data_IF_933112256276
#
_entry.id   IF_933112256276
#
_cell.length_a   1.000
_cell.length_b   1.000
_cell.length_c   1.000
_cell.angle_alpha   90.00
_cell.angle_beta   90.00
_cell.angle_gamma   90.00
#
_symmetry.space_group_name_H-M   'P 1'
#
loop_
_entity.id
_entity.type
_entity.pdbx_description
1 polymer ?
#
# COMPACT_ATOMS: atom_id res chain seq x y z
N UNK A 1 12.06 0.39 -6.66
CA UNK A 1 11.65 -0.69 -6.54
C UNK A 1 12.03 -0.76 -4.68
N UNK A 2 13.27 -0.71 -4.28
CA UNK A 2 13.58 -1.15 -2.83
C UNK A 2 12.70 -0.43 -1.81
N UNK A 3 11.73 0.59 -1.85
CA UNK A 3 11.03 1.55 -1.16
C UNK A 3 9.86 0.19 -0.88
N UNK A 4 9.13 -0.46 -2.28
CA UNK A 4 8.11 -0.74 -1.61
C UNK A 4 8.60 -2.37 -1.31
N UNK A 5 9.34 -2.99 -1.19
CA UNK A 5 9.73 -4.22 -0.71
C UNK A 5 10.10 -4.12 0.46
N UNK A 6 10.75 -2.55 0.94
CA UNK A 6 10.95 -2.39 2.33
C UNK A 6 9.00 -2.20 3.18
N UNK A 7 8.04 -1.62 2.43
CA UNK A 7 7.17 -1.58 2.92
C UNK A 7 6.55 -3.04 3.01
N UNK A 8 6.58 -3.43 1.90
CA UNK A 8 6.14 -5.07 2.19
C UNK A 8 6.63 -6.01 3.14
N UNK A 9 8.01 -5.77 3.69
CA UNK A 9 7.99 -6.86 4.96
C UNK A 9 7.71 -6.51 5.74
N UNK A 10 7.35 -4.84 6.22
CA UNK A 10 6.66 -4.08 7.17
C UNK A 10 5.27 -4.94 7.70
N UNK A 11 4.86 -4.94 6.63
CA UNK A 11 2.94 -5.05 6.75
C UNK A 11 3.02 -6.47 6.91
N UNK A 12 4.03 -7.78 5.97
CA UNK A 12 4.27 -9.21 6.45
C UNK A 12 4.39 -8.97 8.03
N UNK A 13 6.00 -8.37 8.57
CA UNK A 13 5.72 -8.64 10.24
C UNK A 13 4.74 -8.08 10.89
N UNK A 14 4.10 -7.32 10.16
CA UNK A 14 2.96 -6.59 11.25
C UNK A 14 1.32 -7.49 10.95
N UNK A 15 1.38 -8.39 10.13
CA UNK A 15 0.49 -9.73 10.12
C UNK A 15 1.20 -10.92 10.64
N UNK A 16 2.27 -11.17 10.86
CA UNK A 16 3.04 -12.59 11.88
C UNK A 16 2.60 -12.02 13.35
N UNK A 17 2.78 -10.65 13.49
CA UNK A 17 2.19 -9.94 14.95
C UNK A 17 0.94 -10.74 15.49
N UNK A 18 0.18 -9.94 14.49
CA UNK A 18 -1.64 -10.01 14.97
C UNK A 18 -1.91 -11.21 14.79
N UNK A 19 -1.22 -12.38 14.03
CA UNK A 19 -1.94 -14.09 13.69
C UNK A 19 -1.24 -14.56 15.21
N UNK A 20 0.42 -14.14 15.77
CA UNK A 20 0.60 -14.66 16.67
C UNK A 20 -0.63 -14.21 18.11
N UNK A 21 -0.80 -12.65 18.12
CA UNK A 21 -1.65 -12.55 19.32
C UNK A 21 -2.85 -13.07 19.29
N UNK A 22 -3.38 -13.76 17.79
CA UNK A 22 -4.82 -14.40 17.83
C UNK A 22 -4.82 -15.58 18.47
N UNK A 23 -3.36 -16.41 18.12
CA UNK A 23 -3.13 -17.87 18.78
C UNK A 23 -2.94 -17.95 20.35
N UNK A 24 -2.31 -16.71 20.46
CA UNK A 24 -2.34 -16.91 22.12
C UNK A 24 -3.45 -16.60 22.79
N UNK A 25 -4.15 -15.36 22.53
CA UNK A 25 -5.86 -15.45 22.64
C UNK A 25 -6.24 -16.39 22.77
N UNK A 26 -6.24 -17.05 21.73
CA UNK A 26 -6.57 -18.46 21.71
C UNK A 26 -6.03 -19.43 22.62
N UNK A 27 -5.52 -20.21 22.65
CA UNK A 27 -4.64 -20.80 23.59
C UNK A 27 -5.01 -20.22 25.15
N UNK A 28 -5.14 -18.98 24.93
CA UNK A 28 -5.44 -18.54 26.65
C UNK A 28 -6.43 -18.90 26.97
N UNK A 29 -7.67 -18.51 25.97
CA UNK A 29 -8.59 -19.01 26.64
C UNK A 29 -9.53 -20.46 26.54
N UNK A 30 -8.64 -21.36 26.39
CA UNK A 30 -9.08 -23.00 25.45
C UNK A 30 -8.72 -23.29 27.38
N UNK A 31 -7.58 -22.73 27.77
CA UNK A 31 -7.17 -23.31 29.31
C UNK A 31 -7.86 -22.56 30.03
N UNK A 32 -9.12 -22.94 30.84
CA UNK A 32 -9.84 -22.46 32.26
C UNK A 32 -8.83 -21.14 32.66
N UNK A 33 -8.87 -19.82 32.12
CA UNK A 33 -8.16 -18.87 32.99
C UNK A 33 -9.12 -18.61 34.02
N UNK A 34 -9.08 -18.34 35.34
CA UNK A 34 -9.67 -17.61 36.20
C UNK A 34 -10.10 -16.17 36.16
N UNK A 35 -11.13 -15.25 36.20
CA UNK A 35 -11.16 -13.89 36.44
C UNK A 35 -11.05 -13.25 35.08
N UNK A 36 -10.13 -12.35 35.38
CA UNK A 36 -9.82 -11.23 34.29
C UNK A 36 -9.48 -11.71 33.55
N UNK A 37 -8.55 -12.34 32.77
CA UNK A 37 -8.09 -13.55 31.87
C UNK A 37 -9.20 -13.49 30.67
N UNK A 38 -10.19 -13.83 30.89
CA UNK A 38 -11.14 -13.83 29.88
C UNK A 38 -11.67 -12.41 28.80
N UNK A 39 -11.37 -11.70 29.59
CA UNK A 39 -11.24 -9.95 29.03
C UNK A 39 -10.16 -10.39 27.15
N UNK A 40 -9.04 -10.87 27.95
CA UNK A 40 -8.12 -10.72 27.20
C UNK A 40 -8.35 -11.52 25.89
N UNK A 41 -8.69 -12.79 26.58
CA UNK A 41 -9.14 -14.17 25.27
C UNK A 41 -10.16 -13.72 24.16
N UNK A 42 -10.84 -12.53 24.56
CA UNK A 42 -11.91 -12.30 23.43
C UNK A 42 -11.85 -10.76 22.90
N UNK A 43 -10.81 -9.89 23.77
CA UNK A 43 -10.35 -8.17 22.83
C UNK A 43 -9.19 -8.50 22.33
N UNK A 44 -7.93 -9.06 22.66
CA UNK A 44 -7.01 -9.46 21.81
C UNK A 44 -7.30 -10.24 20.08
N UNK A 45 -8.03 -10.72 20.29
CA UNK A 45 -8.69 -11.87 18.30
C UNK A 45 -8.89 -10.53 18.31
N UNK A 46 -10.21 -9.66 18.64
CA UNK A 46 -11.25 -8.37 17.67
C UNK A 46 -9.82 -7.31 17.32
N UNK A 47 -9.12 -7.15 18.29
CA UNK A 47 -7.99 -6.45 17.87
C UNK A 47 -7.40 -6.48 16.99
N UNK A 48 -6.67 -7.70 16.75
CA UNK A 48 -5.25 -8.38 15.69
C UNK A 48 -6.27 -8.45 14.59
N UNK A 49 -7.94 -8.84 14.50
CA UNK A 49 -8.61 -8.64 13.22
C UNK A 49 -8.46 -7.59 12.60
N UNK A 50 -8.34 -6.07 13.62
CA UNK A 50 -8.19 -5.13 12.53
C UNK A 50 -6.85 -4.98 12.22
N UNK A 51 -6.43 -4.95 12.93
CA UNK A 51 -5.00 -4.79 12.40
C UNK A 51 -4.76 -5.49 10.81
N UNK A 52 -4.93 -6.89 10.91
CA UNK A 52 -5.05 -7.70 9.89
C UNK A 52 -5.87 -7.16 8.49
N UNK A 53 -6.73 -6.23 9.20
CA UNK A 53 -7.97 -5.47 7.67
C UNK A 53 -7.30 -4.85 7.71
N UNK A 54 -6.47 -3.79 8.12
CA UNK A 54 -5.55 -2.81 8.06
C UNK A 54 -4.12 -2.59 7.24
N UNK A 55 -3.34 -4.25 7.86
CA UNK A 55 -2.34 -4.53 7.08
C UNK A 55 -2.75 -4.93 5.70
N UNK A 56 -3.79 -5.68 5.53
CA UNK A 56 -3.79 -6.01 3.98
C UNK A 56 -4.56 -5.21 2.65
N UNK A 57 -5.08 -4.06 3.78
CA UNK A 57 -5.48 -2.61 2.77
C UNK A 57 -4.37 -1.72 2.43
N UNK A 58 -3.51 -1.86 2.86
CA UNK A 58 -1.75 -1.27 3.00
C UNK A 58 -1.36 -2.51 1.45
N UNK A 59 -0.92 -3.60 2.00
CA UNK A 59 -0.60 -4.37 1.33
C UNK A 59 -1.38 -3.98 -0.54
N UNK A 60 -2.45 -4.29 -0.82
CA UNK A 60 -3.27 -3.76 -2.07
C UNK A 60 -2.85 -2.79 -2.44
N UNK A 61 -2.52 -1.17 -1.31
CA UNK A 61 -2.43 -0.17 -2.18
C UNK A 61 -0.98 -0.21 -2.82
N UNK A 62 0.25 -0.91 -1.72
CA UNK A 62 1.12 -0.92 -2.50
C UNK A 62 1.41 -1.57 -3.54
N UNK A 63 0.97 -2.45 -3.77
CA UNK A 63 1.02 -3.69 -4.79
C UNK A 63 0.48 -2.69 -6.14
N UNK A 64 -0.72 -2.37 -6.03
CA UNK A 64 -1.27 -1.40 -6.86
C UNK A 64 -0.42 -0.01 -7.54
N UNK A 65 0.57 0.58 -6.33
CA UNK A 65 1.29 1.62 -6.60
C UNK A 65 2.42 0.66 -7.77
N UNK A 66 2.83 -0.40 -7.01
CA UNK A 66 4.09 -0.80 -7.50
C UNK A 66 4.21 -1.39 -9.01
N UNK A 67 2.72 -1.85 -9.46
CA UNK A 67 2.28 -2.80 -10.80
C UNK A 67 2.01 -0.98 -11.58
N UNK A 68 1.58 -0.30 -10.95
CA UNK A 68 0.69 0.67 -12.38
C UNK A 68 2.26 2.10 -12.29
N UNK A 69 3.62 1.47 -12.79
CA UNK A 69 4.78 2.55 -12.52
C UNK A 69 5.02 2.93 -14.01
N UNK A 70 6.30 4.00 -13.85
CA UNK A 70 6.21 4.38 -15.49
C UNK A 70 6.91 3.39 -16.16
N UNK A 71 7.19 1.99 -15.49
CA UNK A 71 8.04 1.13 -16.79
C UNK A 71 6.79 0.47 -17.76
N UNK A 72 5.77 0.19 -16.76
CA UNK A 72 4.36 -0.18 -17.26
C UNK A 72 3.97 0.76 -18.03
N UNK A 73 3.55 1.92 -17.75
CA UNK A 73 3.10 2.75 -18.66
C UNK A 73 3.57 3.13 -20.04
N UNK A 74 5.62 3.06 -20.04
CA UNK A 74 5.99 3.25 -21.34
C UNK A 74 6.02 2.13 -21.92
N UNK A 75 5.22 0.67 -21.50
CA UNK A 75 5.04 -0.34 -22.54
C UNK A 75 4.08 -0.22 -22.92
N UNK A 76 2.50 0.19 -22.27
CA UNK A 76 1.20 0.20 -22.62
C UNK A 76 0.78 1.39 -23.70
N UNK A 77 2.01 2.43 -23.49
CA UNK A 77 1.34 3.67 -23.97
C UNK A 77 3.39 4.30 -24.94
N UNK A 78 3.56 3.41 -25.51
CA UNK A 78 5.20 3.48 -26.05
C UNK A 78 5.11 5.00 -26.64
N UNK A 79 3.96 5.13 -27.25
CA UNK A 79 3.77 6.27 -28.71
C UNK A 79 3.69 8.20 -27.87
N UNK A 80 3.46 7.63 -26.38
CA UNK A 80 2.99 8.69 -25.88
C UNK A 80 4.26 8.75 -24.73
N UNK A 81 5.24 8.05 -24.94
CA UNK A 81 6.57 8.25 -23.94
C UNK A 81 8.10 8.72 -25.38
N UNK A 82 8.23 10.19 -24.99
CA UNK A 82 9.03 10.63 -25.79
C UNK A 82 10.54 11.08 -24.81
N UNK A 83 11.37 11.57 -25.55
CA UNK A 83 12.79 11.79 -25.03
C UNK A 83 12.74 13.35 -24.06
N UNK A 84 11.39 13.96 -24.47
CA UNK A 84 11.26 14.97 -23.94
C UNK A 84 10.52 15.22 -22.65
N UNK A 85 9.73 13.55 -22.11
CA UNK A 85 9.14 13.07 -20.85
C UNK A 85 7.75 12.53 -21.69
N UNK A 86 6.48 12.72 -20.69
CA UNK A 86 5.63 11.77 -20.77
C UNK A 86 4.68 12.89 -21.46
N UNK A 87 3.47 12.59 -22.16
CA UNK A 87 2.07 12.80 -22.52
C UNK A 87 1.77 11.81 -22.05
N UNK A 88 -0.31 12.63 -21.67
CA UNK A 88 -1.21 11.94 -21.34
C UNK A 88 -2.13 11.02 -22.77
N UNK A 89 -2.24 9.82 -22.81
CA UNK A 89 -3.04 8.96 -23.83
C UNK A 89 -4.07 9.51 -23.98
N UNK A 90 -4.53 10.13 -23.02
CA UNK A 90 -6.19 10.41 -23.19
C UNK A 90 -6.22 11.43 -24.05
N UNK A 91 -5.19 12.73 -23.66
CA UNK A 91 -5.63 13.84 -24.16
C UNK A 91 -4.61 14.50 -24.96
N UNK A 92 -3.36 14.00 -24.85
CA UNK A 92 -2.44 14.00 -25.76
C UNK A 92 -1.32 15.51 -25.09
N UNK A 93 -1.89 16.13 -24.42
CA UNK A 93 -1.74 16.56 -23.27
C UNK A 93 -0.01 16.36 -22.71
N UNK A 94 1.02 17.48 -22.89
CA UNK A 94 2.09 17.29 -22.19
C UNK A 94 2.40 17.75 -20.49
N UNK A 95 0.96 18.02 -19.96
CA UNK A 95 1.02 19.19 -19.09
C UNK A 95 0.45 17.84 -17.85
N UNK A 96 1.64 17.34 -17.53
CA UNK A 96 2.10 16.18 -16.70
C UNK A 96 2.37 17.35 -14.69
N UNK A 97 0.88 16.84 -13.98
CA UNK A 97 1.25 17.12 -12.56
C UNK A 97 2.10 16.44 -11.60
N UNK A 98 2.65 16.47 -10.70
CA UNK A 98 2.47 15.44 -9.51
C UNK A 98 1.51 15.87 -8.31
N UNK A 99 1.48 14.79 -7.72
CA UNK A 99 0.69 14.66 -6.39
C UNK A 99 0.89 13.44 -5.43
N UNK A 100 1.45 14.84 -4.26
CA UNK A 100 2.15 13.46 -3.06
C UNK A 100 0.86 13.01 -2.75
N UNK A 101 0.92 11.30 -2.53
CA UNK A 101 0.11 10.69 -1.91
C UNK A 101 0.43 10.44 -0.39
N UNK A 102 -0.10 11.32 0.67
CA UNK A 102 0.31 11.59 2.06
C UNK A 102 -0.23 10.64 2.95
N UNK A 103 -0.28 9.61 2.23
CA UNK A 103 -0.76 8.14 3.08
C UNK A 103 -0.07 7.28 3.57
N UNK A 104 1.50 7.60 4.10
CA UNK A 104 2.36 6.92 4.61
C UNK A 104 3.34 6.17 3.40
N UNK A 105 2.64 6.17 2.24
CA UNK A 105 3.45 5.39 1.31
C UNK A 105 4.32 6.12 0.68
N UNK A 106 4.97 7.10 0.88
CA UNK A 106 6.11 8.14 0.13
C UNK A 106 5.59 8.09 -1.23
N UNK A 107 4.74 8.33 -1.90
CA UNK A 107 4.24 7.70 -3.61
C UNK A 107 3.65 9.32 -4.14
N UNK A 108 4.17 9.39 -4.83
CA UNK A 108 3.48 10.16 -6.02
C UNK A 108 2.82 9.80 -7.41
N UNK A 109 1.77 10.61 -7.55
CA UNK A 109 0.95 9.89 -8.62
C UNK A 109 1.26 11.12 -9.82
N UNK A 110 1.27 11.07 -10.93
CA UNK A 110 1.69 11.58 -11.92
C UNK A 110 0.53 11.69 -12.70
N UNK A 111 -0.26 12.64 -12.82
CA UNK A 111 -1.98 12.71 -13.22
C UNK A 111 -1.74 14.00 -13.96
N UNK A 112 -2.60 13.89 -15.61
CA UNK A 112 -3.10 15.03 -16.21
C UNK A 112 -3.33 16.12 -15.62
N UNK A 113 -2.95 17.34 -16.09
CA UNK A 113 -3.45 18.58 -15.38
C UNK A 113 -4.59 18.88 -16.39
N UNK A 114 -4.64 18.67 -17.66
CA UNK A 114 -5.85 18.92 -18.47
C UNK A 114 -7.19 18.26 -18.24
N UNK A 115 -6.85 16.43 -18.20
CA UNK A 115 -8.29 15.59 -18.31
C UNK A 115 -8.41 15.30 -16.73
N UNK A 116 -6.97 15.14 -15.97
CA UNK A 116 -7.39 14.40 -14.52
C UNK A 116 -6.68 13.00 -14.39
N UNK A 117 -6.65 12.27 -15.80
CA UNK A 117 -5.97 10.98 -15.76
C UNK A 117 -5.04 10.72 -14.95
N UNK A 118 -4.90 9.84 -14.21
CA UNK A 118 -4.02 9.22 -13.65
C UNK A 118 -3.13 8.19 -14.64
N UNK A 119 -1.42 8.42 -14.92
CA UNK A 119 -0.60 7.97 -15.40
C UNK A 119 0.22 6.57 -15.05
N UNK A 120 1.11 7.19 -13.93
CA UNK A 120 1.67 6.34 -13.09
C UNK A 120 1.60 6.27 -11.81
N UNK A 121 2.96 5.88 -10.49
CA UNK A 121 3.26 6.05 -9.70
C UNK A 121 4.57 6.15 -9.67
N UNK A 122 5.20 7.03 -9.14
CA UNK A 122 6.68 6.88 -8.33
C UNK A 122 6.86 6.90 -7.19
N UNK A 123 7.90 6.22 -6.61
CA UNK A 123 8.27 6.82 -5.37
C UNK A 123 8.57 8.35 -5.78
N UNK A 124 8.71 8.94 -4.04
CA UNK A 124 9.09 10.45 -3.77
C UNK A 124 10.54 10.22 -3.11
N UNK A 125 11.55 10.96 -4.13
CA UNK A 125 12.88 10.96 -4.19
C UNK A 125 12.79 11.61 -2.56
N UNK A 126 13.71 11.25 -1.28
CA UNK A 126 14.16 12.44 -1.10
C UNK A 126 15.07 12.93 -1.70
N UNK A 127 14.93 14.37 -1.84
CA UNK A 127 15.92 15.79 -2.56
C UNK A 127 16.82 16.37 -1.15
#
# INVERSE_FOLDING_TARGET
MEHYKSQMINVRIQQCIGIALILAGAYAGLFELKGNDRFFALVLPLFSIGFLGQAHSIQKRIEHYATNNYTKYAKDHPAHVTERGVTCFQCKSPKIHTKNLMQGSFTREHHCGQCGTTLYYSPEQNR
#
